data_IF_093347476178
#
_entry.id   IF_093347476178
#
_cell.length_a   1.000
_cell.length_b   1.000
_cell.length_c   1.000
_cell.angle_alpha   90.00
_cell.angle_beta   90.00
_cell.angle_gamma   90.00
#
_symmetry.space_group_name_H-M   'P 1'
#
loop_
_entity.id
_entity.type
_entity.pdbx_description
1 polymer ?
#
# COMPACT_ATOMS: atom_id res chain seq x y z
N UNK A 1 -13.93 13.63 -21.55
CA UNK A 1 -12.40 13.54 -21.61
C UNK A 1 -11.96 14.15 -20.32
N UNK A 2 -12.26 14.80 -19.73
CA UNK A 2 -11.67 14.60 -18.18
C UNK A 2 -11.99 13.84 -17.16
N UNK A 3 -13.24 13.68 -17.30
CA UNK A 3 -14.04 12.77 -16.53
C UNK A 3 -13.14 11.36 -16.11
N UNK A 4 -13.06 10.86 -17.55
CA UNK A 4 -12.06 9.55 -17.63
C UNK A 4 -10.65 9.14 -17.37
N UNK A 5 -10.04 10.31 -17.37
CA UNK A 5 -8.87 10.78 -16.39
C UNK A 5 -8.65 11.02 -15.00
N UNK A 6 -9.92 12.11 -14.49
CA UNK A 6 -10.26 12.04 -13.27
C UNK A 6 -10.83 10.51 -12.70
N UNK A 7 -11.31 10.25 -12.83
CA UNK A 7 -11.71 8.53 -12.17
C UNK A 7 -10.14 7.84 -11.72
N UNK A 8 -9.44 7.90 -12.87
CA UNK A 8 -8.06 6.77 -12.60
C UNK A 8 -7.09 7.86 -11.61
N UNK A 9 -7.07 9.21 -11.81
CA UNK A 9 -6.53 10.05 -10.93
C UNK A 9 -6.49 10.17 -9.11
N UNK A 10 -7.89 10.02 -9.07
CA UNK A 10 -8.83 9.75 -8.51
C UNK A 10 -8.19 8.14 -7.17
N UNK A 11 -8.54 7.25 -7.97
CA UNK A 11 -7.86 6.17 -7.80
C UNK A 11 -6.63 6.09 -6.99
N UNK A 12 -5.57 6.96 -7.86
CA UNK A 12 -4.52 6.70 -7.71
C UNK A 12 -4.00 7.78 -6.18
N UNK A 13 -4.48 8.58 -5.94
CA UNK A 13 -4.40 9.34 -4.66
C UNK A 13 -5.37 8.28 -3.57
N UNK A 14 -6.20 7.78 -3.90
CA UNK A 14 -7.15 7.46 -2.40
C UNK A 14 -6.08 6.00 -2.31
N UNK A 15 -6.17 5.26 -3.29
CA UNK A 15 -4.52 4.13 -2.91
C UNK A 15 -3.76 4.91 -2.63
N UNK A 16 -3.12 5.70 -2.52
CA UNK A 16 -2.18 6.43 -2.10
C UNK A 16 -2.28 6.72 -0.96
N UNK A 17 -3.02 7.72 0.03
CA UNK A 17 -3.41 7.60 0.78
C UNK A 17 -3.55 6.34 2.13
N UNK A 18 -4.05 5.79 1.60
CA UNK A 18 -4.07 3.66 1.91
C UNK A 18 -2.98 3.30 2.50
N UNK A 19 -2.16 3.01 1.12
CA UNK A 19 -0.36 2.63 1.16
C UNK A 19 0.69 3.44 2.33
N UNK A 20 0.37 4.24 2.62
CA UNK A 20 1.34 5.32 2.18
C UNK A 20 1.93 5.23 3.82
N UNK A 21 1.22 4.59 5.02
CA UNK A 21 2.06 4.03 5.95
C UNK A 21 2.87 2.88 5.85
N UNK A 22 2.41 2.12 4.88
CA UNK A 22 3.17 0.71 4.39
C UNK A 22 3.96 1.50 3.33
N UNK A 23 4.18 2.36 3.13
CA UNK A 23 5.75 2.89 2.08
C UNK A 23 6.34 3.25 3.11
N UNK A 24 6.45 3.92 3.83
CA UNK A 24 7.15 4.43 5.07
C UNK A 24 7.94 3.05 5.72
N UNK A 25 7.04 2.42 6.23
CA UNK A 25 7.54 1.22 6.63
C UNK A 25 8.69 0.49 5.92
N UNK A 26 8.64 0.27 4.72
CA UNK A 26 9.04 -0.57 3.63
C UNK A 26 10.34 0.77 3.51
N UNK A 27 10.22 2.43 3.31
CA UNK A 27 11.53 2.81 3.44
C UNK A 27 12.14 2.62 4.41
N UNK A 28 11.73 2.86 5.94
CA UNK A 28 12.82 2.28 7.09
C UNK A 28 13.22 1.16 7.21
N UNK A 29 12.54 0.52 6.35
CA UNK A 29 13.48 -1.49 6.66
C UNK A 29 14.46 -1.47 4.78
N UNK A 30 14.17 -0.64 4.12
CA UNK A 30 15.06 -0.66 2.86
C UNK A 30 16.45 0.01 3.67
N UNK A 31 16.02 1.25 4.17
CA UNK A 31 17.17 1.90 4.93
C UNK A 31 18.07 1.09 6.02
N UNK A 32 17.72 0.67 6.58
CA UNK A 32 18.05 -0.31 7.66
C UNK A 32 18.90 -1.32 6.88
N UNK A 33 18.97 -1.98 5.90
CA UNK A 33 19.69 -3.09 5.02
C UNK A 33 20.50 -2.12 4.21
N UNK A 34 20.60 -0.70 3.57
CA UNK A 34 21.28 -0.21 2.97
C UNK A 34 22.49 -0.02 3.99
N UNK A 35 21.76 0.28 5.26
CA UNK A 35 22.96 0.73 6.48
C UNK A 35 23.87 -0.49 6.50
N UNK A 36 23.47 -1.43 7.41
CA UNK A 36 23.63 -2.98 7.27
C UNK A 36 24.93 -3.31 6.17
N UNK A 37 24.61 -3.52 5.04
CA UNK A 37 25.61 -3.51 3.79
C UNK A 37 26.27 -2.31 3.91
N UNK A 38 26.15 -1.05 3.91
CA UNK A 38 27.29 -0.08 4.40
C UNK A 38 27.94 -0.04 5.15
N UNK A 39 27.80 -0.62 6.19
CA UNK A 39 28.92 -1.45 7.79
C UNK A 39 29.56 -2.68 7.11
N UNK A 40 29.08 -3.59 6.70
CA UNK A 40 29.77 -4.71 5.91
C UNK A 40 30.53 -4.55 5.23
N UNK A 41 30.35 -3.64 4.03
CA UNK A 41 31.23 -3.76 3.04
C UNK A 41 31.92 -2.29 2.80
N UNK A 42 32.06 -1.32 3.63
CA UNK A 42 32.82 -0.28 3.87
C UNK A 42 34.48 -0.32 4.12
N UNK A 43 34.91 0.19 3.47
CA UNK A 43 36.33 -0.30 3.37
C UNK A 43 37.16 -0.06 5.03
N UNK A 44 37.85 -0.59 5.75
CA UNK A 44 38.45 -0.17 7.14
C UNK A 44 39.51 0.29 7.07
N UNK A 45 40.36 0.11 6.09
CA UNK A 45 41.52 0.18 5.57
C UNK A 45 41.74 1.57 5.01
N UNK A 46 42.73 3.17 4.64
CA UNK A 46 42.67 4.32 4.26
C UNK A 46 42.77 3.58 2.69
N UNK A 47 41.93 4.09 2.04
CA UNK A 47 42.25 4.17 0.82
C UNK A 47 42.49 5.64 -0.09
N UNK A 48 42.31 5.32 -1.96
CA UNK A 48 42.16 6.42 -2.59
C UNK A 48 41.83 5.37 -4.04
N UNK A 49 41.65 6.37 -4.97
CA UNK A 49 40.95 6.12 -6.25
C UNK A 49 41.84 5.83 -6.93
N UNK A 50 42.90 7.52 -6.70
CA UNK A 50 43.93 7.80 -7.73
C UNK A 50 44.93 7.22 -7.69
N UNK A 51 45.35 6.24 -6.61
CA UNK A 51 46.50 5.55 -6.36
C UNK A 51 46.43 3.99 -5.48
N UNK A 52 47.05 3.21 -6.20
CA UNK A 52 46.68 1.66 -5.74
C UNK A 52 47.32 1.67 -4.10
N UNK A 53 46.22 1.62 -3.28
CA UNK A 53 46.67 1.56 -1.82
C UNK A 53 46.53 -0.16 -1.66
N UNK A 54 48.24 -0.55 -1.50
CA UNK A 54 48.21 -1.87 -1.91
C UNK A 54 47.86 -2.47 0.05
N UNK A 55 46.73 -2.77 0.07
CA UNK A 55 46.46 -3.26 1.59
C UNK A 55 45.77 -4.27 1.82
N UNK A 56 45.14 -5.21 2.71
CA UNK A 56 45.16 -6.51 2.78
C UNK A 56 43.58 -6.67 3.22
N UNK A 57 42.16 -5.31 2.89
CA UNK A 57 41.38 -4.74 3.08
C UNK A 57 40.26 -5.35 2.16
N UNK A 58 39.02 -6.58 2.12
CA UNK A 58 38.71 -7.00 1.25
C UNK A 58 37.79 -6.39 0.71
N UNK A 59 37.17 -5.04 1.58
CA UNK A 59 36.28 -4.17 0.71
C UNK A 59 37.15 -2.77 -0.33
N UNK A 60 38.36 -2.64 -0.17
CA UNK A 60 38.95 -2.34 -0.79
C UNK A 60 39.01 -2.10 -2.27
N UNK A 61 38.38 -0.80 -2.97
CA UNK A 61 38.48 -0.74 -4.53
C UNK A 61 39.37 -1.47 -5.32
N UNK A 62 40.82 -1.29 -5.14
CA UNK A 62 41.49 -1.62 -5.96
C UNK A 62 41.51 -3.49 -5.60
N UNK A 63 41.20 -4.01 -4.42
CA UNK A 63 41.00 -5.43 -4.09
C UNK A 63 40.20 -5.98 -5.14
N UNK A 64 38.61 -4.91 -5.24
CA UNK A 64 37.81 -5.65 -5.75
C UNK A 64 37.72 -5.86 -7.27
N UNK A 65 38.70 -4.60 -8.09
CA UNK A 65 39.21 -4.37 -9.14
C UNK A 65 38.94 -5.59 -10.23
N UNK A 66 38.19 -4.97 -11.38
CA UNK A 66 39.18 -6.37 -12.58
C UNK A 66 40.43 -6.65 -12.78
N UNK A 67 40.91 -7.67 -12.86
CA UNK A 67 41.87 -7.92 -13.12
C UNK A 67 42.29 -9.16 -14.17
N UNK A 68 43.17 -8.36 -15.13
CA UNK A 68 43.57 -9.13 -16.21
C UNK A 68 44.73 -9.42 -16.98
N UNK A 69 44.58 -11.09 -16.35
CA UNK A 69 45.92 -12.27 -17.01
C UNK A 69 45.81 -12.88 -18.16
N UNK A 70 47.29 -12.55 -18.51
CA UNK A 70 47.73 -13.19 -19.80
C UNK A 70 47.82 -14.73 -19.98
N UNK A 71 46.64 -15.55 -19.75
CA UNK A 71 46.10 -16.75 -19.97
C UNK A 71 46.66 -17.42 -19.26
N UNK A 72 47.72 -17.27 -18.47
CA UNK A 72 48.41 -18.25 -17.78
C UNK A 72 48.19 -18.12 -16.05
N UNK A 73 47.93 -19.46 -15.70
CA UNK A 73 47.05 -19.49 -14.02
C UNK A 73 48.10 -18.67 -13.45
N UNK A 74 49.12 -19.08 -13.58
CA UNK A 74 50.37 -18.84 -12.20
C UNK A 74 50.91 -17.53 -11.96
N UNK A 75 50.68 -16.32 -13.33
CA UNK A 75 51.01 -15.09 -13.81
C UNK A 75 50.31 -14.07 -12.37
N UNK A 76 50.93 -13.17 -11.88
CA UNK A 76 50.75 -11.83 -11.40
C UNK A 76 49.70 -10.98 -12.49
N UNK A 77 48.42 -10.22 -12.39
CA UNK A 77 48.24 -9.37 -13.11
C UNK A 77 49.00 -9.09 -13.77
N UNK A 78 48.47 -8.68 -15.29
CA UNK A 78 49.42 -7.16 -15.94
C UNK A 78 48.43 -6.47 -15.98
N UNK A 79 47.66 -6.43 -16.07
CA UNK A 79 47.10 -5.17 -15.77
C UNK A 79 45.63 -5.10 -14.77
N UNK A 80 45.41 -4.36 -14.04
CA UNK A 80 44.50 -3.58 -12.65
C UNK A 80 43.54 -3.11 -13.81
N UNK A 81 42.49 -2.95 -13.31
CA UNK A 81 41.16 -1.61 -13.81
C UNK A 81 41.65 -0.32 -12.69
N UNK A 82 41.87 0.78 -13.03
CA UNK A 82 41.62 1.98 -12.22
C UNK A 82 39.80 1.50 -11.60
N UNK A 83 39.94 1.03 -10.23
CA UNK A 83 38.64 1.67 -9.82
C UNK A 83 37.93 2.85 -9.82
N UNK A 84 36.17 2.90 -9.90
CA UNK A 84 36.23 3.68 -9.54
C UNK A 84 34.95 3.58 -8.00
N UNK A 85 34.66 4.64 -8.68
CA UNK A 85 32.91 4.78 -7.10
C UNK A 85 32.31 3.50 -6.80
N UNK A 86 31.62 3.23 -8.50
CA UNK A 86 30.87 1.86 -8.63
C UNK A 86 31.48 0.89 -8.39
N UNK A 87 32.75 0.95 -8.22
CA UNK A 87 33.09 -0.67 -8.00
C UNK A 87 33.21 -1.09 -6.45
N UNK A 88 33.01 -0.01 -5.57
CA UNK A 88 32.63 -0.29 -4.43
C UNK A 88 31.67 0.59 -4.02
N UNK A 89 29.88 0.31 -4.17
CA UNK A 89 29.27 1.67 -3.49
C UNK A 89 29.00 1.80 -2.13
N UNK A 90 29.48 0.86 -1.78
CA UNK A 90 29.50 1.12 -0.27
C UNK A 90 30.01 1.37 0.25
N UNK A 91 31.14 2.80 -0.02
CA UNK A 91 31.64 3.53 0.23
C UNK A 91 30.82 4.99 1.23
N UNK A 92 30.20 5.28 -0.07
CA UNK A 92 29.13 5.90 0.42
C UNK A 92 27.74 5.80 1.08
N UNK A 93 26.84 6.15 2.23
CA UNK A 93 25.80 5.50 2.45
C UNK A 93 24.78 5.88 1.03
N UNK A 94 25.18 7.08 0.38
CA UNK A 94 24.01 7.72 -0.97
C UNK A 94 24.29 6.41 -2.16
N UNK A 95 25.78 6.27 -2.21
CA UNK A 95 25.82 4.92 -3.09
C UNK A 95 25.33 3.40 -2.81
N UNK A 96 25.18 3.51 -1.01
CA UNK A 96 24.87 2.11 -0.81
C UNK A 96 23.42 1.95 -1.21
N UNK A 97 22.30 3.27 -0.26
CA UNK A 97 21.01 3.01 -0.89
C UNK A 97 20.70 2.89 -2.09
N UNK A 98 21.33 3.23 -3.13
CA UNK A 98 20.78 2.99 -4.36
C UNK A 98 21.42 1.54 -4.81
N UNK A 99 22.28 1.16 -4.41
CA UNK A 99 22.90 -0.54 -4.38
C UNK A 99 21.45 -1.17 -4.28
N UNK A 100 21.14 -1.12 -2.85
CA UNK A 100 20.13 -1.89 -2.69
C UNK A 100 18.41 -1.17 -3.29
N UNK A 101 18.43 -0.36 -3.57
CA UNK A 101 17.58 -0.43 -4.77
C UNK A 101 17.37 -1.02 -5.92
N UNK A 102 19.12 -1.21 -6.21
CA UNK A 102 19.00 -2.07 -7.47
C UNK A 102 19.01 -3.18 -7.12
N UNK A 103 19.23 -3.67 -5.88
CA UNK A 103 19.08 -5.16 -5.52
C UNK A 103 17.53 -5.40 -5.71
N UNK A 104 16.55 -3.87 -5.36
CA UNK A 104 15.30 -4.49 -5.00
C UNK A 104 14.76 -4.53 -6.35
N UNK A 105 14.97 -4.38 -7.20
CA UNK A 105 14.47 -4.69 -8.96
C UNK A 105 15.31 -5.65 -9.48
N UNK A 106 16.40 -6.37 -8.73
CA UNK A 106 16.35 -7.63 -9.17
C UNK A 106 17.88 -7.29 -10.03
N UNK A 107 18.83 -6.44 -9.60
CA UNK A 107 19.81 -6.33 -10.16
C UNK A 107 21.08 -6.24 -9.35
N UNK A 108 21.28 -7.46 -9.41
CA UNK A 108 23.04 -8.02 -8.27
C UNK A 108 23.98 -7.64 -8.51
N UNK A 109 24.69 -6.48 -9.41
CA UNK A 109 25.93 -6.18 -9.99
C UNK A 109 26.53 -5.68 -8.60
N UNK A 110 25.21 -4.41 -8.33
CA UNK A 110 26.85 -3.71 -7.13
C UNK A 110 27.24 -4.48 -5.93
N UNK A 111 26.94 -6.33 -6.06
CA UNK A 111 27.28 -7.23 -4.93
C UNK A 111 27.84 -8.32 -5.61
N UNK A 112 28.24 -8.44 -6.71
CA UNK A 112 28.93 -9.33 -7.51
C UNK A 112 30.24 -9.24 -7.11
N UNK A 113 30.59 -8.22 -6.85
CA UNK A 113 32.34 -7.90 -6.58
C UNK A 113 32.33 -8.79 -5.45
N UNK A 114 32.36 -9.76 -4.85
CA UNK A 114 32.23 -10.03 -3.33
C UNK A 114 31.96 -12.01 -3.65
N UNK A 115 33.04 -12.89 -3.44
CA UNK A 115 32.21 -14.03 -3.47
C UNK A 115 31.76 -14.76 -2.03
N UNK A 116 30.25 -15.53 -2.51
CA UNK A 116 29.83 -15.42 -1.56
C UNK A 116 30.32 -16.95 -0.56
N UNK A 117 31.14 -17.63 -0.64
CA UNK A 117 31.87 -18.91 0.24
C UNK A 117 32.77 -18.04 1.23
N UNK A 118 33.13 -16.99 0.59
CA UNK A 118 34.47 -16.98 1.81
C UNK A 118 34.09 -15.59 2.94
N UNK A 119 32.37 -15.43 2.30
CA UNK A 119 31.62 -13.87 3.33
C UNK A 119 30.20 -14.11 3.54
N UNK A 120 30.07 -15.77 4.75
CA UNK A 120 28.63 -15.82 4.83
C UNK A 120 27.72 -14.53 5.36
N UNK A 121 28.00 -14.02 5.89
CA UNK A 121 27.14 -12.68 6.27
C UNK A 121 26.58 -12.22 5.24
N UNK A 122 27.26 -12.02 4.11
CA UNK A 122 26.79 -11.33 2.84
C UNK A 122 25.92 -12.14 2.01
N UNK A 123 26.06 -13.26 2.10
CA UNK A 123 25.00 -14.05 1.38
C UNK A 123 23.54 -14.43 2.50
N UNK A 124 23.87 -14.25 3.91
CA UNK A 124 23.03 -14.58 4.61
C UNK A 124 21.98 -13.23 4.60
N UNK A 125 22.78 -11.73 4.25
CA UNK A 125 22.14 -10.98 4.55
C UNK A 125 21.01 -10.60 2.87
N UNK A 126 21.76 -11.10 1.71
CA UNK A 126 21.21 -11.23 0.54
C UNK A 126 20.17 -12.27 0.70
N UNK A 127 19.91 -13.44 1.24
CA UNK A 127 18.82 -14.08 1.23
C UNK A 127 17.31 -13.62 2.24
N UNK A 128 18.37 -13.02 3.20
CA UNK A 128 17.08 -11.93 4.23
C UNK A 128 16.49 -10.94 3.72
N UNK A 129 16.97 -10.09 2.90
CA UNK A 129 16.33 -9.30 2.15
C UNK A 129 15.81 -9.46 1.08
N UNK A 130 16.01 -10.42 0.15
CA UNK A 130 15.26 -11.26 -1.14
C UNK A 130 13.61 -11.94 -0.28
N UNK A 131 13.85 -12.27 0.80
CA UNK A 131 12.81 -13.37 1.40
C UNK A 131 11.93 -12.10 2.34
N UNK A 132 12.33 -11.20 2.72
CA UNK A 132 11.65 -10.28 3.59
C UNK A 132 11.14 -9.28 2.77
N UNK A 133 12.38 -8.37 1.82
CA UNK A 133 11.67 -7.61 0.84
C UNK A 133 11.02 -8.08 -0.50
N UNK A 134 11.41 -8.39 -1.01
CA UNK A 134 11.09 -9.09 -2.59
C UNK A 134 10.20 -10.02 -2.50
N UNK A 135 10.38 -11.12 -1.58
CA UNK A 135 9.20 -12.18 -1.61
C UNK A 135 7.74 -11.68 -0.57
N UNK A 136 8.31 -11.19 -0.01
CA UNK A 136 7.20 -10.96 1.05
C UNK A 136 6.70 -9.52 1.21
N UNK A 137 7.66 -8.57 1.48
CA UNK A 137 6.86 -7.12 1.85
C UNK A 137 6.16 -6.50 0.15
N UNK A 138 7.33 -6.67 -1.05
CA UNK A 138 6.26 -6.58 -1.88
C UNK A 138 5.16 -6.72 -2.86
N UNK A 139 5.02 -8.17 -2.29
CA UNK A 139 3.90 -9.09 -2.60
C UNK A 139 2.99 -8.71 -1.63
N UNK A 140 2.99 -8.62 -0.06
CA UNK A 140 1.69 -7.75 0.43
C UNK A 140 1.47 -6.50 0.09
N UNK A 141 2.84 -5.34 -0.53
CA UNK A 141 2.29 -4.50 -1.24
C UNK A 141 1.27 -4.66 -2.90
N UNK A 142 1.56 -5.36 -3.49
CA UNK A 142 0.56 -6.00 -4.70
C UNK A 142 -0.21 -6.07 -4.25
N UNK A 143 -0.71 -7.16 -3.14
CA UNK A 143 -2.01 -7.31 -2.80
C UNK A 143 -3.02 -6.13 -1.96
N UNK A 144 -2.55 -5.28 -0.97
CA UNK A 144 -2.64 -4.21 -0.76
C UNK A 144 -3.17 -3.09 -1.69
N UNK A 145 -2.64 -3.27 -2.83
CA UNK A 145 -2.69 -2.06 -3.92
C UNK A 145 -4.01 -3.12 -4.35
N UNK A 146 -4.06 -4.02 -4.95
CA UNK A 146 -5.21 -4.62 -5.44
C UNK A 146 -6.61 -4.58 -4.70
N UNK A 147 -6.65 -4.91 -3.36
CA UNK A 147 -7.78 -4.81 -2.53
C UNK A 147 -8.13 -3.17 -2.19
N UNK A 148 -7.03 -1.74 -2.40
CA UNK A 148 -7.53 -0.80 -2.48
C UNK A 148 -8.28 -0.25 -3.41
N UNK A 149 -7.30 -0.83 -4.65
CA UNK A 149 -8.23 -0.14 -5.89
C UNK A 149 -9.63 -0.90 -6.06
N UNK A 150 -10.19 -2.20 -5.77
CA UNK A 150 -11.18 -2.23 -5.57
C UNK A 150 -12.26 -1.96 -5.10
N UNK A 151 -11.79 -1.20 -3.78
CA UNK A 151 -12.62 -0.71 -3.28
C UNK A 151 -12.72 0.95 -3.77
N UNK A 152 -12.03 0.98 -4.22
CA UNK A 152 -11.82 2.70 -4.69
C UNK A 152 -12.38 2.66 -6.47
N UNK A 153 -12.50 1.91 -7.00
CA UNK A 153 -13.17 1.61 -8.61
C UNK A 153 -14.45 1.93 -8.52
N UNK A 154 -15.00 3.05 -8.11
CA UNK A 154 -16.70 3.25 -8.05
C UNK A 154 -16.60 4.69 -8.61
N UNK A 155 -17.20 5.26 -9.52
CA UNK A 155 -17.68 6.88 -9.53
C UNK A 155 -18.08 7.68 -8.85
N UNK A 156 -18.47 7.07 -7.35
CA UNK A 156 -18.95 7.59 -6.69
C UNK A 156 -17.75 8.11 -5.52
N UNK A 157 -16.41 7.59 -5.46
CA UNK A 157 -15.68 7.87 -4.84
C UNK A 157 -14.62 9.00 -5.63
N UNK A 158 -14.73 9.36 -7.12
CA UNK A 158 -14.07 10.25 -7.95
C UNK A 158 -14.94 11.56 -7.49
N UNK A 159 -16.29 11.65 -7.33
CA UNK A 159 -17.10 12.81 -7.06
C UNK A 159 -16.43 13.37 -5.85
N UNK A 160 -16.78 12.08 -4.94
CA UNK A 160 -16.34 12.75 -3.19
C UNK A 160 -14.79 13.85 -3.50
N UNK A 161 -13.80 12.70 -3.70
CA UNK A 161 -12.69 13.23 -3.87
C UNK A 161 -12.49 14.74 -4.59
N UNK A 162 -13.00 14.91 -5.46
CA UNK A 162 -13.43 16.16 -6.63
C UNK A 162 -14.22 17.27 -5.80
N UNK A 163 -15.20 16.88 -4.64
CA UNK A 163 -15.52 18.03 -3.87
C UNK A 163 -14.47 18.50 -3.32
N UNK A 164 -14.19 16.67 -1.83
CA UNK A 164 -13.02 17.51 -1.16
C UNK A 164 -12.07 18.71 -1.56
N UNK A 165 -10.96 18.33 -2.99
CA UNK A 165 -10.69 19.10 -3.24
C UNK A 165 -11.25 20.58 -3.81
N UNK A 166 -11.94 20.72 -3.88
CA UNK A 166 -12.31 21.90 -4.67
C UNK A 166 -12.97 22.47 -2.69
N UNK A 167 -13.73 22.09 -2.34
CA UNK A 167 -13.49 22.43 -0.48
C UNK A 167 -11.77 22.78 -0.26
N UNK A 168 -11.08 22.44 -0.33
CA UNK A 168 -9.94 22.68 0.37
C UNK A 168 -9.38 23.70 -0.84
N UNK A 169 -9.41 24.25 -2.12
CA UNK A 169 -9.25 25.16 -2.45
C UNK A 169 -9.60 26.63 -2.53
N UNK A 170 -11.00 26.26 -2.06
CA UNK A 170 -12.00 27.34 -1.23
C UNK A 170 -11.76 27.84 0.08
N UNK A 171 -10.91 26.44 0.67
CA UNK A 171 -11.09 27.57 2.21
C UNK A 171 -9.65 27.69 2.48
N UNK A 172 -8.46 26.89 1.77
CA UNK A 172 -7.16 27.09 1.97
C UNK A 172 -6.37 28.07 1.03
N UNK A 173 -6.95 28.16 -0.32
CA UNK A 173 -6.03 28.40 -1.60
C UNK A 173 -6.25 29.80 -2.38
N UNK A 174 -7.78 30.12 -1.56
CA UNK A 174 -8.21 31.36 -2.41
C UNK A 174 -8.58 32.58 -1.50
N UNK A 175 -8.37 34.14 -1.91
CA UNK A 175 -8.57 35.22 -1.19
C UNK A 175 -9.90 35.56 -0.98
N UNK A 176 -10.29 36.01 -0.11
CA UNK A 176 -11.84 36.16 -0.04
C UNK A 176 -12.68 37.27 -1.10
N UNK A 177 -12.07 37.95 -1.66
CA UNK A 177 -12.25 38.32 -2.81
C UNK A 177 -12.87 37.59 -4.19
N UNK A 178 -11.97 36.61 -4.44
CA UNK A 178 -11.95 35.07 -5.43
C UNK A 178 -13.38 34.69 -5.19
N UNK A 179 -13.10 34.05 -4.07
CA UNK A 179 -14.80 33.14 -3.11
C UNK A 179 -15.71 33.58 -3.34
N UNK A 180 -15.96 35.14 -3.97
CA UNK A 180 -16.97 36.09 -4.08
C UNK A 180 -17.31 36.08 -6.10
N UNK A 181 -16.31 35.67 -6.60
CA UNK A 181 -16.90 35.56 -8.13
C UNK A 181 -17.85 34.00 -8.39
N UNK A 182 -18.75 34.65 -8.62
CA UNK A 182 -20.19 33.66 -8.79
C UNK A 182 -19.75 32.98 -10.34
N UNK A 183 -19.17 33.22 -11.24
CA UNK A 183 -18.47 32.71 -12.32
C UNK A 183 -17.28 31.32 -12.27
N UNK A 184 -16.65 31.74 -11.10
CA UNK A 184 -15.63 30.56 -10.81
C UNK A 184 -16.13 29.61 -9.77
N UNK A 185 -17.02 29.84 -9.07
CA UNK A 185 -17.82 29.64 -7.95
C UNK A 185 -19.58 29.80 -7.71
N UNK A 186 -19.80 28.60 -8.55
CA UNK A 186 -21.72 28.65 -8.14
C UNK A 186 -21.95 28.35 -7.12
N UNK A 187 -22.97 29.16 -6.60
CA UNK A 187 -23.65 28.51 -5.58
C UNK A 187 -24.12 27.00 -5.13
N UNK A 188 -24.40 26.58 -6.39
CA UNK A 188 -24.68 24.91 -6.03
C UNK A 188 -23.75 24.75 -7.36
N UNK A 189 -23.52 23.39 -6.55
CA UNK A 189 -23.02 22.12 -8.01
C UNK A 189 -24.03 21.09 -8.28
N UNK A 190 -24.51 20.48 -9.44
CA UNK A 190 -25.63 19.66 -10.04
C UNK A 190 -25.35 18.43 -10.03
N UNK A 191 -25.04 17.21 -9.32
CA UNK A 191 -24.90 15.73 -10.02
C UNK A 191 -25.89 14.96 -10.65
N UNK A 192 -25.96 14.60 -12.01
CA UNK A 192 -27.02 14.08 -11.94
C UNK A 192 -26.71 12.38 -11.57
N UNK A 193 -27.80 11.64 -11.43
CA UNK A 193 -28.17 10.28 -11.13
C UNK A 193 -29.23 9.89 -11.51
N UNK A 194 -29.06 8.62 -12.34
CA UNK A 194 -29.93 7.76 -12.90
C UNK A 194 -31.24 7.77 -11.50
N UNK A 195 -32.25 7.96 -11.65
CA UNK A 195 -33.15 7.64 -10.48
C UNK A 195 -33.35 5.89 -10.27
N UNK A 196 -33.62 5.18 -11.05
CA UNK A 196 -34.00 4.01 -10.78
C UNK A 196 -32.71 3.18 -10.39
N UNK A 197 -31.44 3.67 -10.39
CA UNK A 197 -29.90 3.27 -9.92
C UNK A 197 -30.14 4.20 -7.85
N UNK A 198 -30.62 5.08 -8.08
CA UNK A 198 -30.71 5.88 -7.19
C UNK A 198 -31.84 5.04 -6.21
N UNK A 199 -33.20 4.82 -6.94
CA UNK A 199 -34.19 3.94 -6.19
C UNK A 199 -33.81 2.36 -5.40
N UNK A 200 -32.93 2.15 -5.98
CA UNK A 200 -32.30 0.98 -5.41
C UNK A 200 -31.78 0.89 -4.29
N UNK A 201 -30.09 1.58 -4.61
CA UNK A 201 -29.63 1.84 -3.74
C UNK A 201 -30.15 2.72 -2.11
N UNK A 202 -31.07 3.45 -2.08
CA UNK A 202 -31.94 3.82 -1.34
C UNK A 202 -32.09 2.61 -0.53
N UNK A 203 -33.04 2.07 -1.05
CA UNK A 203 -33.68 0.59 -0.89
C UNK A 203 -32.98 -0.23 0.13
N UNK A 204 -31.21 -0.60 -0.44
CA UNK A 204 -30.47 -1.39 0.10
C UNK A 204 -29.71 -1.07 1.38
N UNK A 205 -29.65 0.10 1.41
CA UNK A 205 -29.01 1.22 2.37
C UNK A 205 -30.30 1.27 3.43
N UNK A 206 -31.36 1.08 3.41
CA UNK A 206 -32.62 1.04 4.47
C UNK A 206 -32.84 -0.32 4.98
N UNK A 207 -32.62 -1.52 4.00
CA UNK A 207 -32.57 -2.79 4.53
C UNK A 207 -31.47 -2.96 4.84
N UNK A 208 -30.39 -2.67 5.11
CA UNK A 208 -28.79 -3.06 5.79
C UNK A 208 -28.93 -1.78 7.15
N UNK A 209 -29.31 -0.64 7.05
CA UNK A 209 -29.96 -0.04 8.30
C UNK A 209 -28.58 1.19 8.23
N UNK A 210 -27.58 1.36 7.18
CA UNK A 210 -27.14 2.19 6.98
C UNK A 210 -27.13 3.52 6.36
N UNK A 211 -28.67 3.68 6.35
CA UNK A 211 -29.13 4.98 6.20
C UNK A 211 -29.10 6.42 6.88
N UNK A 212 -28.53 6.93 7.03
CA UNK A 212 -28.30 8.28 8.39
C UNK A 212 -29.65 8.41 8.16
N UNK A 213 -30.22 8.87 9.09
CA UNK A 213 -31.12 9.45 8.81
C UNK A 213 -31.25 11.00 10.20
N UNK A 214 -29.94 11.29 10.44
CA UNK A 214 -29.78 12.21 11.73
C UNK A 214 -29.36 13.66 10.98
N UNK A 215 -29.13 14.28 9.26
CA UNK A 215 -28.98 14.85 8.96
C UNK A 215 -30.27 15.21 7.95
N UNK A 216 -29.93 16.66 7.14
CA UNK A 216 -30.97 17.11 6.24
C UNK A 216 -32.19 16.67 5.86
N UNK A 217 -32.88 16.21 6.82
CA UNK A 217 -34.34 15.75 6.84
C UNK A 217 -35.63 15.83 5.68
N UNK A 218 -35.52 17.32 5.76
CA UNK A 218 -36.34 18.25 4.93
C UNK A 218 -35.87 17.47 3.21
N UNK A 219 -34.44 17.71 3.17
CA UNK A 219 -33.93 17.23 1.75
C UNK A 219 -34.31 16.05 1.20
N UNK A 220 -34.23 15.10 2.71
CA UNK A 220 -34.87 13.81 2.32
C UNK A 220 -36.40 13.17 1.82
N UNK A 221 -36.91 13.79 2.48
CA UNK A 221 -38.39 13.70 2.17
C UNK A 221 -38.78 14.18 0.88
N UNK A 222 -38.07 15.65 0.67
CA UNK A 222 -38.09 15.66 -1.10
C UNK A 222 -37.79 14.73 -1.56
N UNK A 223 -36.85 13.77 -1.54
CA UNK A 223 -36.12 12.93 -2.53
C UNK A 223 -36.87 11.74 -2.77
N UNK A 224 -37.28 11.17 -1.47
CA UNK A 224 -38.62 10.51 -1.22
C UNK A 224 -39.73 10.36 -2.20
N UNK A 225 -40.27 12.02 -2.39
CA UNK A 225 -41.37 12.22 -3.06
C UNK A 225 -41.01 12.17 -4.47
N UNK A 226 -40.63 12.65 -5.02
CA UNK A 226 -39.45 13.00 -6.19
C UNK A 226 -39.07 11.49 -7.04
N UNK A 227 -38.19 10.49 -5.95
CA UNK A 227 -37.96 9.41 -6.50
C UNK A 227 -39.53 8.19 -6.01
N UNK A 228 -40.46 8.83 -5.39
CA UNK A 228 -41.77 7.95 -5.63
C UNK A 228 -41.22 6.34 -4.90
N UNK A 229 -40.64 6.62 -3.77
CA UNK A 229 -40.35 5.40 -2.44
C UNK A 229 -41.35 5.75 -1.39
N UNK A 230 -42.01 4.68 -1.39
CA UNK A 230 -43.40 4.97 -1.03
C UNK A 230 -42.81 4.89 0.70
N UNK A 231 -42.56 5.72 1.35
CA UNK A 231 -42.33 6.25 2.49
C UNK A 231 -42.94 5.50 3.71
N UNK A 232 -43.01 4.16 4.14
CA UNK A 232 -43.95 3.35 5.24
C UNK A 232 -43.00 3.13 6.14
N UNK A 233 -43.05 3.99 7.12
CA UNK A 233 -42.30 3.98 8.12
C UNK A 233 -41.49 2.47 8.34
N UNK A 234 -40.31 2.64 7.66
CA UNK A 234 -39.68 1.23 7.28
C UNK A 234 -38.50 0.54 8.13
N UNK A 235 -38.32 1.37 9.20
CA UNK A 235 -37.56 1.46 10.72
C UNK A 235 -38.53 0.00 11.33
N UNK A 236 -39.96 -0.04 11.55
CA UNK A 236 -41.25 -1.10 11.84
C UNK A 236 -40.92 -1.89 11.28
N UNK A 237 -40.43 -1.97 9.74
CA UNK A 237 -40.54 -3.34 8.78
C UNK A 237 -39.10 -4.28 8.98
N UNK A 238 -38.11 -3.27 8.81
CA UNK A 238 -36.64 -3.55 9.46
C UNK A 238 -36.51 -3.96 10.33
N UNK A 239 -37.39 -3.60 11.51
CA UNK A 239 -37.01 -4.38 12.83
C UNK A 239 -38.03 -5.76 13.56
N UNK A 240 -38.97 -5.55 12.37
CA UNK A 240 -40.14 -6.80 12.48
C UNK A 240 -38.93 -7.92 12.09
N UNK A 241 -38.17 -7.78 10.42
CA UNK A 241 -37.80 -8.57 10.03
C UNK A 241 -36.59 -9.34 10.82
N UNK A 242 -35.58 -8.44 11.77
CA UNK A 242 -34.30 -8.25 12.94
C UNK A 242 -35.07 -9.00 13.34
N UNK A 243 -36.42 -8.74 14.29
CA UNK A 243 -36.72 -9.76 15.14
C UNK A 243 -37.38 -10.75 15.08
N UNK A 244 -38.05 -11.46 13.84
CA UNK A 244 -38.36 -12.63 13.34
C UNK A 244 -37.15 -13.69 12.92
N UNK A 245 -36.00 -12.54 12.70
CA UNK A 245 -34.68 -13.15 12.86
C UNK A 245 -34.19 -13.66 13.98
N UNK A 246 -34.34 -12.89 14.87
CA UNK A 246 -33.61 -13.50 16.36
C UNK A 246 -34.38 -14.55 16.99
N UNK A 247 -35.85 -14.45 16.58
CA UNK A 247 -36.84 -15.28 17.39
C UNK A 247 -36.32 -16.94 16.67
N UNK A 248 -36.22 -16.94 15.13
CA UNK A 248 -35.80 -17.73 14.39
C UNK A 248 -34.51 -18.81 15.22
N UNK A 249 -33.35 -17.96 15.03
CA UNK A 249 -32.45 -17.91 15.72
C UNK A 249 -32.16 -18.75 17.48
N UNK A 250 -33.53 -18.29 18.34
CA UNK A 250 -33.47 -18.51 19.49
C UNK A 250 -34.15 -19.63 19.78
N UNK A 251 -35.40 -19.76 18.63
CA UNK A 251 -35.88 -21.71 18.62
C UNK A 251 -34.99 -22.72 17.79
N UNK A 252 -33.69 -21.97 17.67
CA UNK A 252 -32.75 -23.05 17.04
C UNK A 252 -31.75 -23.39 17.72
N UNK A 253 -31.07 -22.69 18.79
CA UNK A 253 -30.35 -22.85 20.09
C UNK A 253 -31.01 -23.45 20.88
N UNK A 254 -32.50 -23.31 20.83
CA UNK A 254 -33.51 -23.98 22.10
C UNK A 254 -33.49 -25.69 21.52
N UNK A 255 -33.26 -25.67 20.22
CA UNK A 255 -33.32 -27.25 19.69
C UNK A 255 -32.40 -27.90 19.71
N UNK A 256 -31.24 -27.23 20.12
CA UNK A 256 -29.91 -27.80 19.77
C UNK A 256 -29.26 -28.04 21.75
N UNK A 257 -29.76 -26.88 22.53
CA UNK A 257 -30.03 -27.52 24.04
C UNK A 257 -30.58 -28.66 24.14
N UNK A 258 -31.94 -28.69 23.65
CA UNK A 258 -32.49 -30.03 23.91
C UNK A 258 -31.85 -31.24 23.34
N UNK A 259 -31.38 -30.92 22.32
CA UNK A 259 -30.50 -32.51 21.73
C UNK A 259 -29.05 -32.19 22.48
N UNK A 260 -28.66 -31.35 22.89
CA UNK A 260 -27.58 -31.86 24.53
C UNK A 260 -27.50 -32.24 25.31
N UNK A 261 -28.83 -32.17 25.80
CA UNK A 261 -29.65 -32.23 27.16
C UNK A 261 -29.67 -34.03 27.12
N UNK A 262 -30.29 -34.64 26.00
CA UNK A 262 -30.41 -35.92 25.54
C UNK A 262 -29.37 -36.59 25.85
N UNK A 263 -28.46 -36.11 24.80
CA UNK A 263 -27.17 -37.03 24.87
C UNK A 263 -26.42 -36.81 26.29
N UNK A 264 -26.59 -36.17 27.00
CA UNK A 264 -25.89 -35.74 28.40
C UNK A 264 -26.86 -37.45 28.97
N UNK A 265 -27.85 -36.96 29.20
CA UNK A 265 -28.60 -38.35 29.85
C UNK A 265 -28.40 -39.58 29.50
N UNK A 266 -28.19 -39.54 28.18
CA UNK A 266 -27.60 -41.29 27.28
C UNK A 266 -26.54 -41.33 27.71
N UNK A 267 -25.57 -40.22 28.21
CA UNK A 267 -24.28 -40.51 28.70
C UNK A 267 -24.30 -41.58 30.44
N UNK A 268 -24.86 -40.20 30.74
CA UNK A 268 -25.12 -40.95 32.80
C UNK A 268 -25.87 -42.23 32.46
N UNK A 269 -26.65 -42.24 31.68
CA UNK A 269 -27.50 -44.13 31.44
C UNK A 269 -26.55 -45.21 31.47
N UNK A 270 -25.20 -44.79 31.04
CA UNK A 270 -24.07 -46.14 30.76
C UNK A 270 -23.18 -46.32 31.65
#
# INVERSE_FOLDING_TARGET
AFEYFGVYFAIIISVGKKIFSFLIVLFIIIISFAHAFYILLLPRSEFSLDHNTNNDDPNNPWNLASSYSDGNINSKPLMIQIPDKNTNMFIDIRTSLFAIYLLLIGDSSALSNWQYADNPSIAILIVLFSLLIVVYLMNLLIGLLNNAIEEDNNRVSYLIQKAEILAEIELFYLLPHQRRWRTWFPKVIHYYADADKARMEIKRLIEEGEWDTKEFTDMRENLFKVLEIKHKHIDNEVILKKLENLEELEKTHDKRFEKLEKLLEEIHAK
#
